data_IF_129452628420
#
_entry.id   IF_129452628420
#
_cell.length_a   1.000
_cell.length_b   1.000
_cell.length_c   1.000
_cell.angle_alpha   90.00
_cell.angle_beta   90.00
_cell.angle_gamma   90.00
#
_symmetry.space_group_name_H-M   'P 1'
#
loop_
_entity.id
_entity.type
_entity.pdbx_description
1 polymer ?
#
# COMPACT_ATOMS: atom_id res chain seq x y z
N UNK A 1 18.94 -34.19 18.21
CA UNK A 1 18.59 -34.05 16.10
C UNK A 1 17.56 -34.88 16.29
N UNK A 2 16.81 -34.30 15.75
CA UNK A 2 15.52 -35.00 14.69
C UNK A 2 14.89 -33.96 13.75
N UNK A 3 14.84 -33.90 12.51
CA UNK A 3 14.56 -32.98 11.45
C UNK A 3 13.22 -33.66 11.40
N UNK A 4 12.08 -32.95 11.31
CA UNK A 4 11.05 -32.92 10.44
C UNK A 4 10.17 -31.76 9.79
N UNK A 5 10.85 -31.26 8.90
CA UNK A 5 9.78 -30.23 8.14
C UNK A 5 8.09 -30.81 8.18
N UNK A 6 7.03 -30.27 8.29
CA UNK A 6 5.70 -30.51 7.81
C UNK A 6 5.05 -29.16 7.69
N UNK A 7 4.92 -28.67 6.35
CA UNK A 7 3.98 -28.42 5.68
C UNK A 7 3.08 -27.37 5.88
N UNK A 8 3.11 -26.28 5.57
CA UNK A 8 1.40 -25.13 5.86
C UNK A 8 0.61 -25.76 5.13
N UNK A 9 -0.66 -26.36 5.65
CA UNK A 9 -1.63 -26.09 4.81
C UNK A 9 -2.59 -24.53 4.97
N UNK A 10 -3.00 -24.24 3.95
CA UNK A 10 -3.65 -23.18 3.57
C UNK A 10 -5.31 -23.25 3.92
N UNK A 11 -5.85 -22.67 4.73
CA UNK A 11 -7.50 -22.43 5.37
C UNK A 11 -7.70 -21.30 4.43
N UNK A 12 -7.99 -21.09 3.41
CA UNK A 12 -9.01 -20.45 2.71
C UNK A 12 -10.19 -20.31 2.80
N UNK A 13 -11.03 -20.18 3.66
CA UNK A 13 -12.61 -20.71 3.83
C UNK A 13 -13.31 -19.90 2.64
N UNK A 14 -13.34 -20.55 1.30
CA UNK A 14 -14.39 -20.47 0.71
C UNK A 14 -16.20 -20.71 1.39
N UNK A 15 -16.54 -20.24 1.00
CA UNK A 15 -18.24 -20.01 1.48
C UNK A 15 -18.92 -19.98 -0.17
N UNK A 16 -19.22 -21.44 -0.21
CA UNK A 16 -19.72 -21.79 -1.73
C UNK A 16 -20.80 -22.41 -1.18
N UNK A 17 -22.32 -21.95 -1.99
CA UNK A 17 -23.21 -22.33 -2.29
C UNK A 17 -24.14 -21.09 -2.84
N UNK A 18 -25.12 -21.00 -3.91
CA UNK A 18 -26.02 -22.06 -4.18
C UNK A 18 -25.72 -22.12 -5.89
N UNK A 19 -26.28 -23.03 -6.31
CA UNK A 19 -26.48 -23.57 -8.03
C UNK A 19 -27.08 -22.91 -8.46
N UNK A 20 -27.74 -22.50 -9.23
CA UNK A 20 -28.00 -23.30 -10.58
C UNK A 20 -28.17 -22.42 -12.09
N UNK A 21 -28.13 -23.09 -13.13
CA UNK A 21 -28.35 -22.37 -14.55
C UNK A 21 -27.33 -22.64 -15.44
N UNK A 22 -27.24 -23.59 -16.46
CA UNK A 22 -26.77 -23.66 -17.62
C UNK A 22 -25.15 -23.61 -17.80
N UNK A 23 -24.75 -24.94 -18.18
CA UNK A 23 -23.67 -25.44 -19.06
C UNK A 23 -23.40 -24.51 -20.23
N UNK A 24 -22.59 -23.81 -20.88
CA UNK A 24 -22.43 -24.02 -21.90
C UNK A 24 -20.64 -22.98 -21.80
N UNK A 25 -19.57 -24.10 -21.92
CA UNK A 25 -18.51 -23.73 -22.75
C UNK A 25 -17.35 -22.57 -21.67
N UNK A 26 -16.90 -23.07 -20.59
CA UNK A 26 -15.64 -22.23 -19.72
C UNK A 26 -14.33 -22.40 -20.41
N UNK A 27 -13.71 -22.81 -21.93
CA UNK A 27 -12.84 -23.09 -22.50
C UNK A 27 -12.58 -21.96 -23.37
N UNK A 28 -11.13 -21.76 -23.12
CA UNK A 28 -10.54 -20.60 -23.68
C UNK A 28 -10.43 -19.11 -23.50
N UNK A 29 -10.65 -18.70 -22.23
CA UNK A 29 -10.18 -17.08 -21.90
C UNK A 29 -8.58 -17.43 -20.84
N UNK A 30 -7.79 -17.92 -21.66
CA UNK A 30 -6.66 -16.76 -20.87
C UNK A 30 -6.37 -15.78 -22.03
N UNK A 31 -7.43 -14.82 -21.34
CA UNK A 31 -6.90 -13.39 -21.53
C UNK A 31 -5.49 -13.20 -21.45
N UNK A 32 -4.80 -13.02 -22.82
CA UNK A 32 -3.54 -13.10 -22.38
C UNK A 32 -3.58 -11.05 -22.23
N UNK A 33 -3.14 -11.52 -20.61
CA UNK A 33 -2.38 -9.76 -20.52
C UNK A 33 -1.67 -9.15 -21.24
N UNK A 34 -2.04 -8.23 -22.08
CA UNK A 34 -1.29 -7.24 -23.06
C UNK A 34 -0.35 -6.46 -22.20
N UNK A 35 0.60 -6.41 -22.11
CA UNK A 35 1.73 -5.85 -21.05
C UNK A 35 1.77 -4.31 -21.92
N UNK A 36 0.87 -3.29 -21.08
CA UNK A 36 0.63 -1.97 -21.65
C UNK A 36 1.68 -1.18 -20.53
N UNK A 37 2.28 0.03 -21.27
CA UNK A 37 3.26 0.74 -20.33
C UNK A 37 1.87 1.47 -19.71
N UNK A 38 2.18 1.97 -18.52
CA UNK A 38 1.11 2.91 -17.96
C UNK A 38 2.31 4.41 -17.45
N UNK A 39 2.15 5.52 -17.37
CA UNK A 39 2.71 6.49 -17.16
C UNK A 39 2.73 6.69 -15.90
N UNK A 40 4.24 7.21 -15.42
CA UNK A 40 4.65 7.25 -14.11
C UNK A 40 3.52 7.84 -13.08
N UNK A 41 3.10 7.60 -11.98
CA UNK A 41 2.58 8.82 -11.13
C UNK A 41 3.32 9.06 -10.10
N UNK A 42 3.04 10.64 -10.21
CA UNK A 42 3.76 11.17 -9.36
C UNK A 42 3.23 10.52 -7.54
N UNK A 43 3.81 10.79 -6.76
CA UNK A 43 3.26 9.61 -5.21
C UNK A 43 4.38 11.35 -4.34
N UNK A 44 2.92 11.78 -3.86
CA UNK A 44 2.76 12.77 -3.00
C UNK A 44 2.10 12.56 -1.34
N UNK A 45 2.66 13.07 -0.41
CA UNK A 45 2.09 13.09 1.01
C UNK A 45 1.81 14.23 2.08
N UNK A 46 0.67 14.65 2.45
CA UNK A 46 0.82 15.31 3.27
C UNK A 46 1.33 15.36 4.74
N UNK A 47 1.77 16.10 5.16
CA UNK A 47 2.64 15.73 6.36
C UNK A 47 2.72 17.33 7.59
N UNK A 48 2.67 17.48 8.55
CA UNK A 48 3.05 18.08 9.29
C UNK A 48 4.63 17.82 9.47
N UNK A 49 5.20 18.51 9.61
CA UNK A 49 6.46 19.35 10.59
C UNK A 49 6.41 19.30 12.04
N UNK A 50 7.37 18.36 12.69
CA UNK A 50 7.23 18.38 14.41
C UNK A 50 8.48 19.03 14.94
N UNK A 51 9.66 19.41 13.94
CA UNK A 51 10.53 20.08 14.19
C UNK A 51 10.91 21.13 12.64
N UNK A 52 11.80 22.56 13.36
CA UNK A 52 12.03 23.40 11.98
C UNK A 52 13.51 22.25 11.48
N UNK A 53 13.14 22.21 10.25
CA UNK A 53 14.35 21.38 9.17
C UNK A 53 14.45 22.76 7.80
N UNK A 54 15.66 22.58 8.29
CA UNK A 54 16.77 23.84 6.96
C UNK A 54 16.07 23.43 5.42
N UNK A 55 16.03 24.71 5.04
CA UNK A 55 15.18 24.19 3.31
C UNK A 55 13.64 23.47 3.40
N UNK A 56 13.10 23.05 4.58
CA UNK A 56 11.51 22.49 4.50
C UNK A 56 10.88 23.44 4.62
N UNK A 57 11.17 24.13 5.99
CA UNK A 57 9.66 24.81 6.92
C UNK A 57 9.92 24.38 8.06
N UNK A 58 9.04 25.38 8.66
CA UNK A 58 8.87 25.31 10.29
C UNK A 58 8.63 24.29 11.03
N UNK A 59 8.48 24.03 12.36
CA UNK A 59 7.65 23.23 13.46
C UNK A 59 6.31 23.82 13.46
N UNK A 60 5.26 22.59 12.57
CA UNK A 60 4.23 23.19 12.64
C UNK A 60 3.29 23.05 11.04
N UNK A 61 4.12 23.20 10.56
CA UNK A 61 3.76 23.21 8.77
C UNK A 61 3.23 22.52 8.45
N UNK A 62 2.28 22.67 7.38
CA UNK A 62 1.76 21.30 6.59
C UNK A 62 2.10 21.65 5.36
N UNK A 63 2.29 20.31 4.72
CA UNK A 63 3.08 20.80 3.29
C UNK A 63 3.22 19.38 2.82
N UNK A 64 3.30 19.36 1.09
CA UNK A 64 3.11 18.07 0.61
C UNK A 64 4.57 17.68 0.10
N UNK A 65 5.22 16.49 -0.11
CA UNK A 65 6.19 15.68 0.36
C UNK A 65 6.06 14.66 -0.60
N UNK A 66 7.33 14.40 -1.32
CA UNK A 66 7.15 13.11 -1.86
C UNK A 66 7.73 12.03 -0.71
N UNK A 67 6.52 10.91 -1.15
CA UNK A 67 6.11 9.88 -0.50
C UNK A 67 7.64 8.98 0.06
N UNK A 68 8.57 9.05 -0.99
CA UNK A 68 10.19 8.44 -0.77
C UNK A 68 11.03 9.20 0.53
N UNK A 69 10.99 10.61 0.51
CA UNK A 69 11.25 11.19 1.30
C UNK A 69 10.63 11.20 2.82
N UNK A 70 9.33 11.21 2.80
CA UNK A 70 8.65 10.90 4.32
C UNK A 70 9.51 9.75 4.81
N UNK A 71 8.70 8.90 3.95
CA UNK A 71 9.42 6.92 4.29
C UNK A 71 10.55 6.73 4.88
N UNK A 72 11.95 7.00 4.48
CA UNK A 72 13.13 7.06 4.43
C UNK A 72 13.78 7.99 5.05
N UNK A 73 13.26 9.52 5.28
CA UNK A 73 14.63 10.16 6.22
C UNK A 73 13.36 10.92 7.16
N UNK A 74 11.92 11.15 7.22
CA UNK A 74 11.34 12.02 7.79
C UNK A 74 10.27 11.34 9.28
N UNK A 75 10.06 10.22 8.77
CA UNK A 75 9.26 9.15 9.55
C UNK A 75 10.28 8.44 10.23
N UNK A 76 11.32 7.91 10.01
CA UNK A 76 12.34 7.11 10.71
C UNK A 76 12.97 8.46 11.97
N UNK A 77 13.40 9.13 11.52
CA UNK A 77 13.69 10.68 12.17
C UNK A 77 12.77 10.78 13.58
N UNK A 78 11.56 10.36 13.30
CA UNK A 78 10.15 11.40 13.53
C UNK A 78 9.86 12.93 13.85
N UNK A 79 10.78 13.49 12.32
CA UNK A 79 10.65 14.79 12.39
C UNK A 79 9.63 15.57 11.95
N UNK A 80 8.93 14.57 11.22
CA UNK A 80 7.82 14.89 10.70
C UNK A 80 6.79 13.86 10.76
N UNK A 81 5.00 13.94 10.74
CA UNK A 81 3.92 13.26 11.18
C UNK A 81 3.03 13.43 9.72
N UNK A 82 1.83 12.12 9.36
CA UNK A 82 1.23 12.27 8.60
C UNK A 82 -0.11 12.80 9.03
N UNK A 83 -0.52 13.96 8.41
CA UNK A 83 -1.58 14.47 8.01
C UNK A 83 -2.80 13.55 8.72
N UNK A 84 -3.98 13.39 9.50
CA UNK A 84 -5.26 12.90 9.79
C UNK A 84 -6.18 13.65 10.00
N UNK A 85 -7.04 13.50 10.38
CA UNK A 85 -7.97 14.62 10.32
C UNK A 85 -8.04 14.93 11.74
N UNK A 86 -7.92 13.99 12.34
CA UNK A 86 -7.63 13.65 14.17
C UNK A 86 -6.22 15.56 14.67
N UNK A 87 -5.58 15.46 13.99
CA UNK A 87 -4.29 16.31 14.33
C UNK A 87 -4.97 17.67 14.02
N UNK A 88 -5.83 17.71 12.94
CA UNK A 88 -6.17 19.26 12.47
C UNK A 88 -7.13 20.20 13.03
N UNK A 89 -7.59 19.24 14.37
CA UNK A 89 -8.58 19.21 15.08
C UNK A 89 -8.35 20.79 16.00
#
# INVERSE_FOLDING_TARGET
>A
MASTATTCLLHNYSLAKNANVETAKLSERTSILTIVAQKKAKKIRKIILKEDITQLGKKGELLDVKAGFFRNYLLPLGKAQIVTPTLLK
#
